data_IF_805419330479
#
_entry.id   IF_805419330479
#
_cell.length_a   1.000
_cell.length_b   1.000
_cell.length_c   1.000
_cell.angle_alpha   90.00
_cell.angle_beta   90.00
_cell.angle_gamma   90.00
#
_symmetry.space_group_name_H-M   'P 1'
#
loop_
_entity.id
_entity.type
_entity.pdbx_description
1 polymer ?
#
# COMPACT_ATOMS: atom_id res chain seq x y z
N UNK A 1 -3.77 10.62 -27.18
CA UNK A 1 -5.00 10.37 -26.28
C UNK A 1 -6.27 11.34 -26.72
N UNK A 2 -7.41 11.03 -26.40
CA UNK A 2 -8.39 11.52 -27.02
C UNK A 2 -9.30 12.12 -26.15
N UNK A 3 -9.65 12.91 -25.68
CA UNK A 3 -10.91 13.69 -24.71
C UNK A 3 -12.08 13.69 -25.27
N UNK A 4 -13.09 13.42 -24.65
CA UNK A 4 -14.29 13.59 -25.17
C UNK A 4 -15.10 14.09 -23.89
N UNK A 5 -15.84 15.26 -24.47
CA UNK A 5 -17.10 16.73 -23.14
C UNK A 5 -18.17 16.35 -23.67
N UNK A 6 -18.93 16.59 -22.33
CA UNK A 6 -20.03 17.31 -22.62
C UNK A 6 -20.31 18.25 -21.91
N UNK A 7 -20.93 19.78 -22.36
CA UNK A 7 -20.77 20.73 -21.35
C UNK A 7 -22.50 21.09 -21.48
N UNK A 8 -22.30 21.96 -20.55
CA UNK A 8 -23.75 22.97 -20.58
C UNK A 8 -23.47 24.37 -20.55
N UNK A 9 -23.87 25.20 -21.90
CA UNK A 9 -23.50 26.73 -21.15
C UNK A 9 -24.67 27.33 -20.14
N UNK A 10 -24.44 28.47 -19.96
CA UNK A 10 -25.50 29.75 -19.49
C UNK A 10 -26.50 29.73 -19.95
N UNK A 11 -27.07 29.25 -21.18
CA UNK A 11 -28.23 29.21 -21.91
C UNK A 11 -28.75 27.57 -21.66
N UNK A 12 -28.21 27.16 -20.94
CA UNK A 12 -28.67 25.52 -20.94
C UNK A 12 -28.61 24.84 -22.24
N UNK A 13 -27.87 24.91 -23.18
CA UNK A 13 -27.46 24.42 -23.82
C UNK A 13 -26.54 23.60 -24.05
N UNK A 14 -26.74 21.98 -23.92
CA UNK A 14 -25.90 20.84 -24.06
C UNK A 14 -24.43 21.20 -25.21
N UNK A 15 -24.12 20.94 -25.15
CA UNK A 15 -22.71 20.81 -26.38
C UNK A 15 -21.57 19.41 -26.17
N UNK A 16 -21.40 19.03 -27.26
CA UNK A 16 -20.35 17.90 -27.10
C UNK A 16 -19.27 18.18 -27.85
N UNK A 17 -17.89 17.34 -27.36
CA UNK A 17 -17.08 17.87 -28.03
C UNK A 17 -16.10 16.70 -28.25
N UNK A 18 -15.42 16.73 -29.02
CA UNK A 18 -13.86 15.51 -28.82
C UNK A 18 -13.00 16.43 -29.43
N UNK A 19 -11.80 15.91 -28.62
CA UNK A 19 -10.24 16.68 -28.79
C UNK A 19 -9.24 15.98 -28.73
N UNK A 20 -8.20 15.53 -29.96
CA UNK A 20 -6.83 15.37 -29.34
C UNK A 20 -6.15 16.18 -29.05
N UNK A 21 -5.23 15.64 -27.59
CA UNK A 21 -4.35 15.87 -27.02
C UNK A 21 -2.83 14.87 -26.77
N UNK A 22 -1.82 15.45 -26.76
CA UNK A 22 -0.80 14.99 -26.81
C UNK A 22 -0.40 14.33 -25.34
N UNK A 23 -0.59 15.50 -24.48
CA UNK A 23 -0.69 14.96 -22.76
C UNK A 23 -1.74 15.70 -22.26
N UNK A 24 -1.62 14.65 -21.03
CA UNK A 24 -2.93 15.02 -20.66
C UNK A 24 -3.34 15.88 -19.07
N UNK A 25 -2.03 16.82 -19.25
CA UNK A 25 -2.00 18.42 -18.46
C UNK A 25 -2.88 18.91 -19.22
N UNK A 26 -2.43 19.04 -20.67
CA UNK A 26 -2.85 20.14 -21.90
C UNK A 26 -4.95 20.13 -21.87
N UNK A 27 -5.09 18.77 -21.90
CA UNK A 27 -6.36 18.47 -21.21
C UNK A 27 -6.77 19.22 -20.27
N UNK A 28 -6.51 18.59 -19.23
CA UNK A 28 -6.97 19.19 -17.86
C UNK A 28 -7.24 20.89 -18.19
N UNK A 29 -5.94 21.36 -18.58
CA UNK A 29 -6.18 22.80 -18.91
C UNK A 29 -7.08 23.34 -19.58
N UNK A 30 -7.28 22.33 -20.55
CA UNK A 30 -8.47 22.76 -21.67
C UNK A 30 -9.60 22.38 -20.99
N UNK A 31 -10.27 21.37 -20.09
CA UNK A 31 -11.49 21.43 -19.41
C UNK A 31 -11.30 22.48 -18.07
N UNK A 32 -10.75 23.30 -17.55
CA UNK A 32 -10.15 24.09 -16.03
C UNK A 32 -10.78 25.31 -17.20
N UNK A 33 -10.18 25.42 -18.33
CA UNK A 33 -10.62 26.57 -19.49
C UNK A 33 -12.25 26.69 -19.72
N UNK A 34 -13.20 25.79 -19.72
CA UNK A 34 -14.09 25.64 -19.85
C UNK A 34 -15.15 26.23 -19.24
N UNK A 35 -14.43 25.49 -17.43
CA UNK A 35 -15.07 25.93 -16.35
C UNK A 35 -14.93 27.41 -16.22
N UNK A 36 -13.73 28.14 -16.36
CA UNK A 36 -13.56 29.27 -16.20
C UNK A 36 -14.74 30.24 -17.15
N UNK A 37 -14.70 29.76 -18.47
CA UNK A 37 -15.42 30.59 -18.95
C UNK A 37 -17.13 30.54 -18.60
N UNK A 38 -17.25 29.66 -17.40
CA UNK A 38 -19.04 30.08 -16.96
C UNK A 38 -19.68 28.74 -17.48
N UNK A 39 -19.07 28.11 -18.13
CA UNK A 39 -20.18 26.41 -18.79
C UNK A 39 -19.59 25.38 -17.75
N UNK A 40 -20.57 24.68 -17.53
CA UNK A 40 -20.19 23.69 -16.39
C UNK A 40 -20.48 22.10 -17.35
N UNK A 41 -18.97 21.37 -16.82
CA UNK A 41 -18.78 20.33 -17.58
C UNK A 41 -19.77 18.88 -16.80
N UNK A 42 -20.59 18.93 -17.70
CA UNK A 42 -21.53 17.65 -17.47
C UNK A 42 -20.94 16.18 -17.52
N UNK A 43 -20.26 15.90 -18.14
CA UNK A 43 -19.10 14.44 -18.37
C UNK A 43 -17.73 14.90 -19.09
N UNK A 44 -16.65 14.39 -18.99
CA UNK A 44 -15.44 14.40 -19.75
C UNK A 44 -14.91 12.71 -18.94
N UNK A 45 -14.31 12.61 -20.32
CA UNK A 45 -13.61 10.75 -20.62
C UNK A 45 -12.62 11.31 -21.64
N UNK A 46 -11.54 10.17 -21.36
CA UNK A 46 -10.16 10.07 -21.81
C UNK A 46 -10.14 8.83 -22.89
N UNK A 47 -9.94 9.02 -23.83
CA UNK A 47 -9.43 7.24 -24.46
C UNK A 47 -7.97 7.36 -24.53
N UNK A 48 -7.20 6.59 -24.18
CA UNK A 48 -5.74 5.71 -24.53
C UNK A 48 -5.44 4.26 -24.45
N UNK A 49 -5.32 4.39 -25.71
CA UNK A 49 -5.08 2.66 -26.02
C UNK A 49 -6.07 1.97 -25.54
N UNK A 50 -7.64 2.38 -26.11
CA UNK A 50 -8.59 1.80 -26.11
C UNK A 50 -9.28 1.81 -24.65
N UNK A 51 -9.09 2.28 -24.05
CA UNK A 51 -9.24 2.23 -22.47
C UNK A 51 -10.01 3.63 -22.31
N UNK A 52 -11.10 3.81 -21.84
CA UNK A 52 -11.72 4.86 -21.53
C UNK A 52 -11.65 4.96 -20.29
N UNK A 53 -10.96 6.49 -19.84
CA UNK A 53 -11.28 6.80 -18.50
C UNK A 53 -12.30 7.83 -17.79
N UNK A 54 -13.15 7.64 -17.10
CA UNK A 54 -14.03 8.34 -16.43
C UNK A 54 -12.74 9.96 -15.61
N UNK A 55 -13.09 11.07 -15.87
CA UNK A 55 -12.56 12.27 -14.93
C UNK A 55 -13.28 12.79 -14.17
N UNK A 56 -13.16 12.99 -12.85
CA UNK A 56 -13.67 13.00 -11.77
C UNK A 56 -13.91 14.87 -11.94
N UNK A 57 -15.07 15.32 -12.18
CA UNK A 57 -16.03 16.44 -12.54
C UNK A 57 -15.65 17.51 -11.69
N UNK A 58 -15.55 17.23 -10.32
CA UNK A 58 -15.31 17.94 -8.81
C UNK A 58 -13.99 18.43 -8.92
N UNK A 59 -12.89 18.29 -9.92
CA UNK A 59 -11.19 18.32 -9.98
C UNK A 59 -11.31 19.11 -10.37
N UNK A 60 -12.24 20.14 -11.92
CA UNK A 60 -12.41 21.08 -12.34
C UNK A 60 -12.98 22.30 -12.10
N UNK A 61 -11.92 23.11 -11.12
CA UNK A 61 -12.57 24.35 -10.21
C UNK A 61 -11.93 25.69 -11.46
N UNK A 62 -11.20 25.49 -12.57
CA UNK A 62 -10.89 26.53 -13.12
C UNK A 62 -9.05 26.77 -12.51
N UNK A 63 -9.10 26.20 -11.73
CA UNK A 63 -7.48 26.81 -11.62
C UNK A 63 -6.66 25.70 -12.50
N UNK A 64 -5.68 26.26 -13.83
CA UNK A 64 -4.72 25.40 -14.44
C UNK A 64 -3.98 24.79 -13.65
N UNK A 65 -3.81 23.50 -13.99
CA UNK A 65 -2.91 22.24 -13.25
C UNK A 65 -1.70 21.95 -13.84
N UNK A 66 -1.33 22.64 -15.38
CA UNK A 66 -0.22 22.65 -15.54
C UNK A 66 1.03 22.80 -15.08
N UNK A 67 0.68 24.55 -14.44
CA UNK A 67 1.35 25.22 -13.76
C UNK A 67 1.88 24.55 -12.32
N UNK A 68 0.96 24.40 -11.79
CA UNK A 68 0.99 23.49 -10.62
C UNK A 68 1.80 22.30 -10.58
N UNK A 69 1.44 21.20 -11.64
CA UNK A 69 2.31 19.99 -11.90
C UNK A 69 3.57 20.47 -12.06
N UNK A 70 3.91 21.26 -13.25
CA UNK A 70 5.32 21.51 -13.25
C UNK A 70 6.61 21.94 -12.52
N UNK A 71 5.75 22.69 -11.83
CA UNK A 71 6.33 23.47 -10.12
C UNK A 71 6.59 22.04 -9.28
N UNK A 72 5.53 21.16 -9.30
CA UNK A 72 6.17 20.18 -8.54
C UNK A 72 6.81 19.63 -8.82
N UNK A 73 7.09 19.16 -10.26
CA UNK A 73 8.20 18.54 -11.01
C UNK A 73 9.46 19.20 -10.89
N UNK A 74 9.50 20.20 -10.91
CA UNK A 74 10.63 21.22 -10.84
C UNK A 74 11.17 21.03 -9.05
N UNK A 75 10.00 21.32 -8.44
CA UNK A 75 10.59 21.19 -6.72
C UNK A 75 10.88 19.73 -6.76
N UNK A 76 10.32 18.36 -6.55
CA UNK A 76 11.03 16.98 -6.85
C UNK A 76 12.22 16.84 -7.77
N UNK A 77 12.23 17.34 -8.97
CA UNK A 77 13.73 17.55 -9.61
C UNK A 77 14.90 17.85 -9.01
N UNK A 78 14.63 19.13 -8.41
CA UNK A 78 15.79 19.34 -7.60
C UNK A 78 15.42 19.18 -5.48
N UNK A 79 14.84 18.39 -5.24
CA UNK A 79 15.21 17.19 -4.56
C UNK A 79 15.67 16.24 -4.72
N UNK A 80 15.30 15.74 -6.54
CA UNK A 80 16.53 14.63 -6.17
C UNK A 80 17.74 15.03 -6.94
N UNK A 81 17.99 16.14 -7.84
CA UNK A 81 19.34 16.85 -8.09
C UNK A 81 20.05 17.36 -7.10
N UNK A 82 19.78 17.64 -6.24
CA UNK A 82 20.24 17.99 -4.54
C UNK A 82 20.58 16.56 -3.53
N UNK A 83 19.81 15.92 -4.25
CA UNK A 83 20.64 14.07 -3.91
C UNK A 83 21.95 14.46 -3.39
N UNK A 84 23.48 14.83 -2.46
CA UNK A 84 24.43 14.69 -2.90
C UNK A 84 24.93 14.12 -3.60
N UNK A 85 25.71 14.58 -4.60
CA UNK A 85 26.61 13.79 -5.26
C UNK A 85 28.21 13.75 -4.26
N UNK A 86 28.00 14.74 -3.24
CA UNK A 86 29.28 14.42 -2.12
C UNK A 86 28.77 13.28 -1.16
N UNK A 87 29.45 11.85 -1.33
CA UNK A 87 29.21 11.23 0.06
C UNK A 87 29.30 11.47 1.33
N UNK A 88 28.41 11.89 2.08
CA UNK A 88 28.03 12.13 3.41
C UNK A 88 27.32 10.95 3.76
N UNK A 89 27.54 10.30 5.11
CA UNK A 89 27.21 8.44 4.79
C UNK A 89 26.41 8.03 5.02
N UNK A 90 26.19 7.94 3.75
CA UNK A 90 24.99 6.31 3.52
C UNK A 90 25.21 5.22 4.47
N UNK A 91 26.65 5.18 4.70
CA UNK A 91 27.08 4.09 5.97
C UNK A 91 26.64 4.87 6.93
N UNK A 92 25.69 5.76 7.37
CA UNK A 92 25.44 6.26 9.08
C UNK A 92 23.78 6.04 8.74
N UNK A 93 22.66 6.17 8.03
CA UNK A 93 21.40 5.69 7.99
C UNK A 93 21.23 4.19 7.96
N UNK A 94 22.21 3.60 7.03
CA UNK A 94 22.55 2.45 6.39
C UNK A 94 23.25 1.60 7.74
N UNK A 95 23.97 1.84 8.37
CA UNK A 95 24.04 1.44 9.82
C UNK A 95 23.11 1.17 11.15
N UNK A 96 22.39 2.58 10.94
CA UNK A 96 21.23 2.44 11.89
C UNK A 96 19.84 1.98 11.27
N UNK A 97 19.72 1.45 10.41
CA UNK A 97 18.62 0.31 9.08
C UNK A 97 19.34 -1.20 9.15
N UNK A 98 20.58 -1.59 9.69
CA UNK A 98 21.30 -2.79 10.05
C UNK A 98 20.82 -3.00 11.60
N UNK A 99 20.81 -1.93 12.48
CA UNK A 99 20.27 -1.62 13.49
C UNK A 99 19.34 -2.05 14.19
N UNK A 100 18.34 -1.43 13.21
CA UNK A 100 16.96 -1.20 13.64
C UNK A 100 16.44 -2.85 12.91
N UNK A 101 17.11 -3.58 11.79
CA UNK A 101 16.89 -4.64 11.50
C UNK A 101 17.19 -6.14 12.41
N UNK A 102 18.16 -5.89 13.17
CA UNK A 102 18.84 -6.41 14.07
C UNK A 102 18.09 -6.66 15.42
N UNK A 103 17.33 -5.45 15.79
CA UNK A 103 16.12 -5.27 16.72
C UNK A 103 15.10 -6.38 16.71
N UNK A 104 14.51 -5.97 15.09
CA UNK A 104 13.62 -6.46 14.55
C UNK A 104 13.46 -8.16 14.43
N UNK A 105 14.37 -8.50 14.56
CA UNK A 105 14.83 -9.90 14.46
C UNK A 105 15.20 -10.63 15.74
N UNK A 106 15.79 -9.80 16.74
CA UNK A 106 15.59 -10.27 17.84
C UNK A 106 14.58 -10.52 18.51
N UNK A 107 13.33 -9.34 18.39
CA UNK A 107 11.52 -9.18 18.59
C UNK A 107 11.26 -10.34 18.33
N UNK A 108 10.83 -10.43 17.04
CA UNK A 108 10.19 -11.80 16.60
C UNK A 108 11.02 -12.99 17.08
N UNK A 109 12.59 -13.59 17.48
CA UNK A 109 12.82 -14.37 17.66
C UNK A 109 12.01 -14.57 19.44
N UNK A 110 12.53 -13.36 20.09
CA UNK A 110 11.47 -13.80 21.43
C UNK A 110 10.06 -13.79 21.08
N UNK A 111 9.25 -13.48 20.30
CA UNK A 111 8.17 -13.62 19.87
C UNK A 111 7.50 -15.28 19.52
N UNK A 112 8.87 -15.73 18.39
CA UNK A 112 8.76 -17.32 18.30
C UNK A 112 8.74 -17.80 19.15
N UNK A 113 10.28 -18.07 20.29
CA UNK A 113 10.02 -18.82 21.30
C UNK A 113 8.76 -18.53 22.64
N UNK A 114 8.13 -16.96 22.78
CA UNK A 114 6.85 -17.19 23.54
C UNK A 114 5.68 -18.13 22.96
N UNK A 115 5.12 -18.06 21.69
CA UNK A 115 4.22 -18.76 21.06
C UNK A 115 4.55 -20.49 20.83
N UNK A 116 5.97 -20.86 20.62
CA UNK A 116 6.21 -22.08 20.46
C UNK A 116 6.29 -22.55 22.20
N UNK A 117 6.76 -22.03 23.60
CA UNK A 117 6.25 -22.32 24.88
C UNK A 117 4.80 -22.32 24.98
N UNK A 118 3.93 -22.02 24.28
CA UNK A 118 2.58 -21.86 24.74
C UNK A 118 2.12 -22.62 23.88
N UNK A 119 2.43 -23.04 22.84
CA UNK A 119 2.22 -24.30 21.88
C UNK A 119 2.38 -25.54 22.82
N UNK A 120 3.81 -25.86 23.10
CA UNK A 120 4.28 -26.74 23.93
C UNK A 120 3.42 -27.28 25.41
N UNK A 121 2.81 -26.33 26.43
CA UNK A 121 2.24 -26.33 27.08
C UNK A 121 0.50 -26.31 26.79
N UNK A 122 0.02 -26.17 25.88
CA UNK A 122 -1.14 -26.46 25.26
C UNK A 122 -1.18 -28.05 24.72
N UNK A 123 -0.10 -28.73 23.65
CA UNK A 123 -0.52 -29.75 23.61
C UNK A 123 -0.35 -30.44 25.00
N UNK A 124 0.70 -30.26 26.28
CA UNK A 124 1.17 -31.11 27.14
C UNK A 124 -0.71 -31.26 28.27
N UNK A 125 -1.09 -29.67 27.96
CA UNK A 125 -2.80 -29.95 28.70
C UNK A 125 -3.10 -30.53 28.16
N UNK A 126 -3.52 -31.17 27.23
CA UNK A 126 -4.61 -32.05 25.82
C UNK A 126 -4.12 -33.06 26.15
N UNK A 127 -2.84 -33.54 25.95
CA UNK A 127 -2.38 -35.13 26.49
C UNK A 127 -2.72 -35.57 27.95
N UNK A 128 -2.51 -35.01 28.80
CA UNK A 128 -3.17 -35.00 30.39
C UNK A 128 -4.66 -34.79 30.55
N UNK A 129 -5.74 -34.67 29.59
CA UNK A 129 -6.64 -34.41 29.71
C UNK A 129 -7.31 -36.00 29.33
N UNK A 130 -6.63 -36.19 28.22
CA UNK A 130 -7.06 -37.05 27.18
C UNK A 130 -6.90 -38.29 28.20
N UNK A 131 -5.44 -38.64 28.96
CA UNK A 131 -5.18 -39.55 29.27
C UNK A 131 -5.92 -39.39 31.07
N UNK A 132 -6.95 -38.60 31.32
CA UNK A 132 -7.36 -39.11 32.63
C UNK A 132 -9.09 -39.18 32.24
N UNK A 133 -9.83 -39.59 31.65
CA UNK A 133 -11.15 -39.69 31.36
C UNK A 133 -11.42 -39.72 29.37
N UNK A 134 -10.98 -41.05 29.31
CA UNK A 134 -11.83 -41.20 27.51
C UNK A 134 -12.97 -41.88 27.59
N UNK A 135 -13.90 -41.43 28.66
CA UNK A 135 -15.74 -42.01 28.82
C UNK A 135 -16.47 -40.87 28.61
N UNK A 136 -16.43 -40.08 29.56
CA UNK A 136 -16.60 -38.89 29.47
C UNK A 136 -17.40 -38.07 28.18
N UNK A 137 -18.73 -38.45 28.30
CA UNK A 137 -19.41 -37.52 26.32
C UNK A 137 -19.20 -36.39 26.84
N UNK A 138 -19.07 -35.31 27.56
CA UNK A 138 -18.92 -34.11 27.71
C UNK A 138 -17.22 -33.58 27.38
N UNK A 139 -16.44 -34.32 27.08
CA UNK A 139 -15.22 -34.56 26.86
C UNK A 139 -14.92 -33.61 25.08
N UNK A 140 -15.81 -33.72 24.00
CA UNK A 140 -15.18 -33.51 22.80
C UNK A 140 -15.33 -32.01 22.50
N UNK A 141 -15.91 -31.22 23.50
CA UNK A 141 -15.99 -29.46 23.27
C UNK A 141 -14.67 -28.97 23.94
N UNK A 142 -14.28 -29.50 25.01
CA UNK A 142 -12.76 -28.95 26.01
C UNK A 142 -11.76 -29.56 24.39
N UNK A 143 -11.84 -30.77 24.07
CA UNK A 143 -10.87 -31.28 23.08
C UNK A 143 -10.84 -30.28 21.75
N UNK A 144 -12.11 -29.90 21.64
CA UNK A 144 -12.02 -29.24 20.13
C UNK A 144 -11.78 -27.82 20.43
N UNK A 145 -11.97 -27.51 22.09
CA UNK A 145 -11.36 -25.86 22.49
C UNK A 145 -9.53 -25.85 22.15
N UNK A 146 -8.86 -27.05 22.93
CA UNK A 146 -7.54 -26.95 22.34
C UNK A 146 -6.92 -27.18 21.25
N UNK A 147 -7.87 -27.81 20.48
CA UNK A 147 -7.43 -28.10 18.93
C UNK A 147 -7.81 -26.94 18.07
N UNK A 148 -8.45 -26.00 18.71
CA UNK A 148 -8.93 -24.33 18.13
C UNK A 148 -8.04 -23.79 18.01
N UNK A 149 -7.39 -23.54 19.56
CA UNK A 149 -6.46 -22.61 20.01
C UNK A 149 -5.42 -23.35 19.27
N UNK A 150 -4.74 -24.06 19.19
CA UNK A 150 -3.80 -24.68 18.65
C UNK A 150 -4.05 -24.28 17.31
N UNK A 151 -4.15 -24.52 16.39
CA UNK A 151 -4.15 -24.05 15.31
C UNK A 151 -3.62 -22.72 15.14
N UNK A 152 -4.77 -22.08 16.05
CA UNK A 152 -4.48 -20.66 16.05
C UNK A 152 -3.11 -20.00 16.28
N UNK A 153 -2.64 -20.49 17.09
CA UNK A 153 -0.95 -20.37 17.76
C UNK A 153 0.32 -20.96 17.01
N UNK A 154 -0.47 -21.95 16.07
CA UNK A 154 0.45 -22.48 15.05
C UNK A 154 0.31 -21.41 13.82
N UNK A 155 -0.78 -20.88 13.38
CA UNK A 155 -1.49 -19.97 12.56
C UNK A 155 -0.06 -18.85 12.73
N UNK A 156 -0.20 -18.09 13.58
CA UNK A 156 0.71 -17.21 14.27
C UNK A 156 2.15 -17.45 14.54
N UNK A 157 2.58 -18.42 14.58
CA UNK A 157 4.00 -18.76 14.36
C UNK A 157 4.13 -18.92 13.15
N UNK A 158 3.42 -19.26 11.89
CA UNK A 158 4.05 -19.22 10.88
C UNK A 158 4.35 -17.94 10.24
N UNK A 159 2.93 -16.52 10.88
CA UNK A 159 3.19 -15.46 10.32
C UNK A 159 4.27 -14.64 10.97
N UNK A 160 4.65 -14.84 11.84
CA UNK A 160 6.03 -14.58 13.07
C UNK A 160 7.30 -14.84 12.23
N UNK A 161 6.82 -16.49 11.76
CA UNK A 161 8.16 -17.04 11.06
C UNK A 161 8.43 -16.27 9.39
N UNK A 162 7.51 -16.09 8.64
CA UNK A 162 7.65 -15.37 7.69
C UNK A 162 8.20 -14.09 7.68
N UNK A 163 7.89 -13.07 8.47
CA UNK A 163 8.35 -11.88 8.74
C UNK A 163 9.66 -11.93 9.03
N UNK A 164 10.12 -12.70 10.07
CA UNK A 164 11.51 -12.72 10.81
C UNK A 164 12.37 -13.18 9.50
N UNK A 165 12.11 -14.79 8.53
CA UNK A 165 12.52 -14.39 7.49
C UNK A 165 12.72 -13.45 6.63
N UNK A 166 11.69 -12.79 5.85
CA UNK A 166 11.70 -11.45 5.25
C UNK A 166 12.72 -10.61 5.98
N UNK A 167 12.84 -10.21 7.26
CA UNK A 167 13.71 -9.27 7.69
C UNK A 167 15.44 -9.89 7.72
N UNK A 168 16.01 -11.18 7.75
CA UNK A 168 16.59 -11.75 7.75
C UNK A 168 17.17 -11.72 6.48
N UNK A 169 16.52 -11.85 5.05
CA UNK A 169 16.95 -11.50 3.72
C UNK A 169 17.22 -10.19 3.53
N UNK A 170 16.57 -9.34 4.19
CA UNK A 170 16.51 -7.75 3.94
C UNK A 170 18.23 -7.70 4.50
N UNK A 171 18.40 -8.26 5.76
CA UNK A 171 19.84 -7.88 6.07
C UNK A 171 20.47 -7.99 5.84
N UNK A 172 21.06 -9.62 5.05
CA UNK A 172 21.53 -10.40 4.01
C UNK A 172 22.22 -9.60 2.43
N UNK A 173 20.66 -8.95 1.77
CA UNK A 173 20.66 -7.69 1.12
C UNK A 173 21.51 -6.85 0.85
N UNK A 174 21.76 -6.08 2.38
CA UNK A 174 22.13 -4.68 2.66
C UNK A 174 23.76 -5.03 3.44
N UNK A 175 23.63 -5.99 3.96
CA UNK A 175 25.54 -6.33 4.27
C UNK A 175 26.42 -7.14 3.22
N UNK A 176 25.86 -7.76 2.22
CA UNK A 176 26.39 -8.42 0.75
C UNK A 176 26.79 -6.75 -0.39
N UNK A 177 26.03 -5.87 -0.04
CA UNK A 177 26.43 -4.48 -1.22
C UNK A 177 27.78 -3.77 -0.25
N UNK A 178 27.81 -3.72 0.68
CA UNK A 178 29.25 -3.12 1.50
C UNK A 178 30.27 -3.68 1.43
#
# INVERSE_FOLDING_TARGET
>A
MVLFITTIDGHCRTREFSCQFHELEQAFDFLNQIVVRGDTLLQACTEEDGQLTQLPLDAFDGIPFLRAIENLKQEWLSVLDHAPESGLPVYGILQELIEWLKKQIDHYEKQMAIIESTIRHFKQLRCRAESCKPHDLNFSPVSDHFVSLLNNYEEQLRKVSLSHQQALNRLRELTIKN
#
